data_IF_194826543960
#
_entry.id   IF_194826543960
#
_cell.length_a   1.000
_cell.length_b   1.000
_cell.length_c   1.000
_cell.angle_alpha   90.00
_cell.angle_beta   90.00
_cell.angle_gamma   90.00
#
_symmetry.space_group_name_H-M   'P 1'
#
loop_
_entity.id
_entity.type
_entity.pdbx_description
1 polymer ?
#
# COMPACT_ATOMS: atom_id res chain seq x y z
N UNK A 1 5.62 14.56 13.20
CA UNK A 1 5.60 15.31 12.14
C UNK A 1 5.54 14.69 11.16
N UNK A 2 4.22 15.18 10.03
CA UNK A 2 3.97 14.88 8.70
C UNK A 2 4.43 15.50 7.60
N UNK A 3 4.82 14.59 6.56
CA UNK A 3 5.50 15.31 5.39
C UNK A 3 4.21 14.88 4.19
N UNK A 4 4.37 15.77 3.18
CA UNK A 4 3.60 15.36 2.30
C UNK A 4 4.34 15.37 0.65
N UNK A 5 4.36 14.07 0.45
CA UNK A 5 4.48 13.17 -0.85
C UNK A 5 3.89 14.07 -2.38
N UNK A 6 4.08 15.22 -2.77
CA UNK A 6 2.98 15.22 -4.34
C UNK A 6 3.77 15.57 -5.59
N UNK A 7 3.34 14.18 -5.65
CA UNK A 7 4.23 14.47 -7.19
C UNK A 7 3.62 13.21 -8.39
N UNK A 8 4.37 13.10 -9.37
CA UNK A 8 3.91 12.26 -10.74
C UNK A 8 1.84 11.71 -10.30
N UNK A 9 1.02 13.09 -9.96
CA UNK A 9 -0.27 13.18 -10.47
C UNK A 9 -0.91 12.59 -9.17
N UNK A 10 -0.14 12.00 -8.41
CA UNK A 10 -0.73 11.79 -6.65
C UNK A 10 -0.17 12.34 -5.08
N UNK A 11 -0.70 12.13 -4.17
CA UNK A 11 -0.43 13.10 -2.81
C UNK A 11 -0.68 11.96 -1.58
N UNK A 12 0.08 12.19 -0.68
CA UNK A 12 -0.12 11.69 0.45
C UNK A 12 0.87 11.97 1.32
N UNK A 13 0.30 11.64 2.61
CA UNK A 13 1.32 11.78 3.85
C UNK A 13 1.64 10.95 4.39
N UNK A 14 3.34 11.07 4.85
CA UNK A 14 3.86 9.73 5.69
C UNK A 14 4.63 10.53 6.79
N UNK A 15 5.11 9.81 7.69
CA UNK A 15 5.74 10.71 9.19
C UNK A 15 7.15 11.04 8.42
N UNK A 16 7.80 12.15 8.93
CA UNK A 16 8.71 12.46 8.12
C UNK A 16 9.93 12.17 8.91
N UNK A 17 10.35 11.36 9.60
CA UNK A 17 11.18 10.38 10.15
C UNK A 17 11.40 9.03 9.19
N UNK A 18 10.36 8.94 8.24
CA UNK A 18 10.55 7.40 7.28
C UNK A 18 11.20 7.98 6.40
N UNK A 19 11.87 7.00 5.69
CA UNK A 19 12.67 7.26 4.23
C UNK A 19 11.70 6.93 3.08
N UNK A 20 12.05 7.81 2.08
CA UNK A 20 10.78 7.40 0.47
C UNK A 20 11.62 7.34 0.00
N UNK A 21 11.16 6.36 -1.20
CA UNK A 21 12.07 6.15 -2.28
C UNK A 21 11.21 5.58 -3.80
N UNK A 22 11.51 6.26 -4.64
CA UNK A 22 10.70 6.56 -5.81
C UNK A 22 11.46 5.50 -6.92
N UNK A 23 11.07 4.70 -7.50
CA UNK A 23 10.94 3.89 -8.68
C UNK A 23 10.22 4.03 -9.64
N UNK A 24 10.24 4.37 -10.91
CA UNK A 24 10.21 4.01 -12.42
C UNK A 24 10.20 3.26 -13.43
N UNK A 25 9.01 2.35 -13.56
CA UNK A 25 9.40 1.00 -14.50
C UNK A 25 8.44 1.63 -15.21
N UNK A 26 8.70 1.80 -16.67
CA UNK A 26 7.82 2.05 -17.58
C UNK A 26 6.61 2.59 -17.67
N UNK A 27 5.32 1.71 -17.51
CA UNK A 27 4.38 2.52 -16.41
C UNK A 27 3.81 2.24 -15.27
N UNK A 28 4.54 1.19 -14.41
CA UNK A 28 4.72 1.51 -13.30
C UNK A 28 5.44 2.46 -12.77
N UNK A 29 4.95 3.40 -11.50
CA UNK A 29 5.30 3.85 -10.50
C UNK A 29 5.62 3.44 -9.10
N UNK A 30 6.58 2.97 -8.58
CA UNK A 30 6.33 2.93 -7.44
C UNK A 30 6.64 3.80 -5.94
N UNK A 31 6.31 4.44 -5.22
CA UNK A 31 6.77 5.01 -3.91
C UNK A 31 6.61 4.49 -2.43
N UNK A 32 7.65 3.82 -1.82
CA UNK A 32 8.06 3.09 -0.93
C UNK A 32 8.40 3.79 -0.05
N UNK A 33 7.57 3.81 1.01
CA UNK A 33 7.91 4.81 2.83
C UNK A 33 8.30 3.76 3.64
N UNK A 34 9.27 3.69 4.57
CA UNK A 34 9.88 3.20 5.25
C UNK A 34 9.91 3.08 6.70
N UNK A 35 9.72 3.16 7.52
CA UNK A 35 9.83 3.38 8.84
C UNK A 35 10.65 3.26 9.28
N UNK A 36 12.18 4.14 9.93
CA UNK A 36 13.52 3.97 10.46
C UNK A 36 14.08 2.55 11.05
N UNK A 37 14.86 2.00 10.70
CA UNK A 37 15.04 0.82 11.42
C UNK A 37 14.23 -0.48 11.37
N UNK A 38 13.02 -0.53 11.05
CA UNK A 38 12.28 -1.28 11.44
C UNK A 38 11.51 -2.10 10.05
N UNK A 39 10.41 -2.96 9.98
CA UNK A 39 10.40 -3.53 9.23
C UNK A 39 8.64 -3.21 8.42
N UNK A 40 8.03 -1.85 9.43
CA UNK A 40 7.06 -1.24 8.60
C UNK A 40 7.28 -0.72 7.29
N UNK A 41 6.67 -0.48 6.67
CA UNK A 41 6.58 -0.04 5.04
C UNK A 41 5.13 0.25 4.63
N UNK A 42 5.13 1.22 3.45
CA UNK A 42 4.06 1.44 2.60
C UNK A 42 4.19 1.13 1.53
N UNK A 43 3.84 0.81 0.44
CA UNK A 43 4.21 0.99 -1.11
C UNK A 43 3.00 1.67 -1.65
N UNK A 44 2.92 2.65 -2.53
CA UNK A 44 1.73 3.13 -3.44
C UNK A 44 2.39 3.25 -4.69
N UNK A 45 1.59 1.49 -5.38
CA UNK A 45 2.11 1.46 -7.17
C UNK A 45 1.15 1.91 -8.10
N UNK A 46 1.68 2.32 -9.13
CA UNK A 46 0.49 3.01 -9.77
C UNK A 46 1.27 2.50 -11.30
N UNK A 47 -0.08 1.86 -11.62
CA UNK A 47 0.30 1.45 -13.09
C UNK A 47 -0.81 1.93 -14.34
N UNK A 48 -0.13 2.83 -14.93
CA UNK A 48 -0.99 3.58 -16.37
C UNK A 48 -1.37 2.87 -17.32
N UNK A 49 -1.09 1.68 -17.13
CA UNK A 49 -1.99 0.45 -18.36
C UNK A 49 -3.53 0.11 -17.81
N UNK A 50 -3.58 0.64 -16.20
CA UNK A 50 -5.14 0.19 -15.81
C UNK A 50 -5.81 -0.98 -16.12
N UNK A 51 -4.50 -1.90 -15.25
CA UNK A 51 -5.12 -3.65 -15.25
C UNK A 51 -6.34 -3.42 -14.40
N UNK A 52 -6.72 -4.57 -14.14
CA UNK A 52 -8.03 -4.71 -13.48
C UNK A 52 -8.17 -4.68 -11.93
N UNK A 53 -8.36 -3.41 -11.09
CA UNK A 53 -7.97 -4.04 -9.80
C UNK A 53 -7.95 -5.34 -8.92
N UNK A 54 -8.96 -6.31 -8.97
CA UNK A 54 -9.05 -7.53 -8.55
C UNK A 54 -8.13 -7.86 -9.08
N UNK A 55 -7.46 -8.47 -10.62
CA UNK A 55 -6.15 -8.76 -11.10
C UNK A 55 -5.20 -8.54 -10.17
N UNK A 56 -4.57 -7.11 -9.72
CA UNK A 56 -3.79 -6.65 -9.08
C UNK A 56 -3.75 -6.92 -7.53
N UNK A 57 -5.02 -6.97 -7.18
CA UNK A 57 -5.24 -6.98 -5.67
C UNK A 57 -4.41 -8.66 -5.74
N UNK A 58 -5.21 -9.88 -6.59
CA UNK A 58 -5.18 -10.98 -6.46
C UNK A 58 -3.57 -11.81 -6.33
N UNK A 59 -2.86 -10.63 -7.35
CA UNK A 59 -1.42 -11.10 -7.85
C UNK A 59 -0.97 -10.78 -6.92
N UNK A 60 -0.72 -9.41 -6.18
CA UNK A 60 -0.32 -9.36 -4.61
C UNK A 60 -0.55 -10.46 -3.69
N UNK A 61 -1.81 -10.70 -3.28
CA UNK A 61 -1.64 -11.68 -2.63
C UNK A 61 -1.01 -13.37 -3.07
N UNK A 62 -1.04 -13.64 -4.10
CA UNK A 62 -0.58 -14.48 -4.64
C UNK A 62 1.08 -14.42 -4.30
N UNK A 63 1.75 -13.69 -4.76
CA UNK A 63 2.83 -13.33 -4.50
C UNK A 63 3.46 -13.70 -2.64
N UNK A 64 2.90 -13.06 -1.50
CA UNK A 64 3.11 -12.93 -0.45
C UNK A 64 2.96 -14.80 -0.36
N UNK A 65 1.28 -15.50 -0.79
CA UNK A 65 1.20 -16.69 -0.55
C UNK A 65 2.51 -17.82 -1.18
N UNK A 66 3.26 -17.12 -1.75
CA UNK A 66 4.30 -18.11 -2.58
C UNK A 66 5.52 -18.04 -1.88
N UNK A 67 5.56 -16.97 -0.84
CA UNK A 67 6.75 -16.82 -0.12
C UNK A 67 6.17 -17.09 1.57
N UNK A 68 5.00 -17.06 1.85
CA UNK A 68 4.06 -17.27 2.83
C UNK A 68 2.71 -17.96 2.56
N UNK A 69 3.31 -19.43 2.71
CA UNK A 69 2.25 -20.47 2.35
C UNK A 69 0.86 -20.49 3.33
N UNK A 70 1.24 -20.33 4.37
CA UNK A 70 0.31 -20.57 5.15
C UNK A 70 -0.23 -19.10 5.77
N UNK A 71 -0.45 -18.38 5.39
CA UNK A 71 -0.99 -17.28 5.45
C UNK A 71 -2.70 -16.87 5.51
N UNK A 72 -3.11 -16.06 6.52
CA UNK A 72 -4.42 -15.96 6.90
C UNK A 72 -4.93 -14.80 5.84
N UNK A 73 -5.46 -14.91 4.80
CA UNK A 73 -6.18 -13.97 4.07
C UNK A 73 -7.54 -13.69 3.93
N UNK A 74 -8.62 -12.86 4.60
CA UNK A 74 -9.76 -12.20 4.30
C UNK A 74 -10.34 -11.05 3.52
N UNK A 75 -11.27 -11.10 2.67
CA UNK A 75 -11.35 -10.01 2.12
C UNK A 75 -11.85 -8.72 2.62
N UNK A 76 -11.32 -7.40 1.64
CA UNK A 76 -11.39 -6.21 2.33
C UNK A 76 -12.10 -5.00 1.24
N UNK A 77 -12.89 -4.01 1.89
CA UNK A 77 -13.16 -3.55 0.80
C UNK A 77 -13.60 -1.95 1.72
N UNK A 78 -13.02 -1.01 1.21
CA UNK A 78 -12.48 0.47 1.78
C UNK A 78 -12.61 1.38 0.65
N UNK A 79 -13.47 2.67 1.03
CA UNK A 79 -13.49 4.01 0.43
C UNK A 79 -12.15 4.73 0.21
N UNK A 80 -11.27 4.39 -0.48
CA UNK A 80 -10.24 5.58 -0.85
C UNK A 80 -10.09 6.68 -1.78
N UNK A 81 -9.93 8.19 -1.53
CA UNK A 81 -10.28 8.86 -2.45
C UNK A 81 -11.28 8.72 -3.49
N UNK A 82 -12.47 8.62 -2.56
CA UNK A 82 -13.80 8.35 -3.08
C UNK A 82 -13.66 6.76 -3.98
N UNK A 83 -12.95 6.58 -4.08
CA UNK A 83 -12.96 5.27 -5.05
C UNK A 83 -13.40 3.87 -3.88
N UNK A 84 -13.96 2.93 -4.37
CA UNK A 84 -13.87 1.96 -4.42
C UNK A 84 -13.00 0.95 -4.56
N UNK A 85 -11.92 0.69 -3.11
CA UNK A 85 -10.68 0.26 -3.07
C UNK A 85 -11.00 -1.38 -2.66
N UNK A 86 -10.81 -2.43 -3.29
CA UNK A 86 -10.40 -3.81 -2.84
C UNK A 86 -9.44 -4.18 -2.72
N UNK A 87 -9.25 -5.41 -1.84
CA UNK A 87 -8.01 -5.97 -1.78
C UNK A 87 -8.54 -7.49 -0.44
N UNK A 88 -7.79 -6.99 0.57
CA UNK A 88 -7.10 -8.30 1.50
C UNK A 88 -6.51 -7.70 3.00
N UNK A 89 -7.05 -8.26 3.73
CA UNK A 89 -6.13 -7.99 5.22
C UNK A 89 -5.45 -9.74 5.70
N UNK A 90 -3.94 -9.41 5.85
CA UNK A 90 -3.50 -10.96 5.26
C UNK A 90 -2.55 -10.43 6.63
N UNK A 91 -2.55 -12.11 7.83
CA UNK A 91 -1.81 -12.24 8.56
C UNK A 91 -0.41 -13.37 8.54
N UNK A 92 0.52 -13.66 8.82
CA UNK A 92 1.10 -14.51 9.02
C UNK A 92 2.47 -14.44 9.72
N UNK A 93 2.85 -15.79 9.75
CA UNK A 93 3.98 -15.78 10.72
C UNK A 93 5.43 -16.25 10.83
N UNK A 94 6.89 -15.10 10.60
CA UNK A 94 7.57 -15.47 10.02
C UNK A 94 8.63 -14.76 11.32
N UNK A 95 9.68 -15.82 11.33
CA UNK A 95 10.79 -15.62 12.49
C UNK A 95 10.30 -15.56 13.88
N UNK A 96 9.23 -15.82 14.12
CA UNK A 96 8.25 -16.06 15.04
C UNK A 96 8.04 -14.66 16.09
N UNK A 97 7.93 -14.01 14.64
CA UNK A 97 6.78 -12.71 14.50
C UNK A 97 5.31 -12.87 13.69
N UNK A 98 4.09 -12.36 14.13
CA UNK A 98 3.12 -12.10 13.64
C UNK A 98 3.42 -10.72 12.51
N UNK A 99 2.89 -11.46 11.12
CA UNK A 99 3.07 -9.88 10.12
C UNK A 99 2.07 -9.72 9.87
N UNK A 100 1.66 -8.34 9.54
CA UNK A 100 0.49 -8.28 8.96
C UNK A 100 0.27 -7.33 7.84
N UNK A 101 -0.55 -7.26 6.67
CA UNK A 101 -0.73 -6.79 5.22
C UNK A 101 -2.18 -6.39 5.24
N UNK A 102 -1.92 -5.27 4.39
CA UNK A 102 -3.13 -4.47 3.28
C UNK A 102 -2.73 -4.68 2.25
N UNK A 103 -3.72 -4.74 1.25
CA UNK A 103 -3.80 -4.37 0.22
C UNK A 103 -5.11 -3.66 0.29
N UNK A 104 -5.56 -2.76 -1.43
CA UNK A 104 -6.15 -2.16 -1.41
C UNK A 104 -6.11 -1.18 -3.02
N UNK A 105 -6.85 -1.77 -3.72
CA UNK A 105 -6.39 -1.91 -5.06
C UNK A 105 -7.90 -0.90 -5.81
N UNK A 106 -7.55 -0.16 -6.81
CA UNK A 106 -8.58 0.95 -7.21
C UNK A 106 -8.32 1.36 -8.53
N UNK A 107 -8.72 1.35 -9.70
CA UNK A 107 -8.98 2.00 -10.32
C UNK A 107 -9.39 4.04 -10.79
N UNK A 108 -8.44 4.08 -11.30
CA UNK A 108 -8.70 5.61 -11.84
C UNK A 108 -8.86 5.75 -13.73
N UNK A 109 -9.88 6.48 -14.32
CA UNK A 109 -9.62 6.66 -15.86
C UNK A 109 -7.77 7.15 -16.35
N UNK A 110 -7.20 7.31 -15.09
CA UNK A 110 -5.45 7.41 -15.57
C UNK A 110 -5.01 6.09 -15.35
N UNK A 111 -4.98 5.68 -14.28
CA UNK A 111 -4.09 4.60 -13.38
C UNK A 111 -4.97 3.93 -12.35
N UNK A 112 -4.23 2.71 -12.42
CA UNK A 112 -4.75 1.34 -11.11
C UNK A 112 -3.86 1.58 -10.21
N UNK A 113 -4.55 1.27 -8.93
CA UNK A 113 -3.52 2.22 -7.80
C UNK A 113 -3.54 1.09 -6.56
N UNK A 114 -2.35 0.50 -6.08
CA UNK A 114 -2.14 -0.22 -5.38
C UNK A 114 -1.67 0.25 -4.34
N UNK A 115 -2.67 -0.21 -3.11
CA UNK A 115 -1.81 0.02 -1.69
C UNK A 115 -1.29 -1.14 -0.78
N UNK A 116 -0.36 -1.29 -0.44
CA UNK A 116 0.35 -1.83 0.45
C UNK A 116 0.83 -1.79 1.53
N UNK A 117 0.29 -2.00 2.62
CA UNK A 117 1.51 -1.57 4.24
C UNK A 117 1.76 -2.91 4.65
N UNK A 118 2.11 -2.64 5.42
CA UNK A 118 3.26 -4.42 6.04
C UNK A 118 3.44 -3.77 7.49
N UNK A 119 3.85 -4.22 8.89
CA UNK A 119 3.84 -4.55 9.84
C UNK A 119 3.99 -5.70 10.76
N UNK A 120 4.86 -5.57 11.97
CA UNK A 120 4.68 -6.43 12.74
C UNK A 120 4.50 -6.14 13.90
N UNK A 121 4.24 -7.37 14.97
CA UNK A 121 3.53 -7.04 16.18
C UNK A 121 4.45 -6.87 17.35
N UNK A 122 5.96 -7.26 16.62
CA UNK A 122 7.23 -6.54 18.37
C UNK A 122 7.54 -4.60 17.64
N UNK A 123 6.83 -4.75 16.77
CA UNK A 123 7.35 -3.31 16.41
C UNK A 123 6.76 -1.94 17.08
N UNK A 124 6.92 -0.84 17.08
CA UNK A 124 5.37 -0.26 17.55
C UNK A 124 4.30 -0.36 17.58
N UNK A 125 3.41 -0.59 18.06
CA UNK A 125 2.36 -0.79 18.39
C UNK A 125 1.26 0.51 17.58
N UNK A 126 2.03 1.85 17.03
CA UNK A 126 1.43 2.68 16.47
C UNK A 126 1.20 2.38 14.92
N UNK A 127 2.00 1.36 14.78
CA UNK A 127 2.14 1.45 12.84
C UNK A 127 1.05 1.01 12.25
N UNK A 128 0.05 0.10 12.98
CA UNK A 128 -1.01 -0.31 12.24
C UNK A 128 -2.22 0.97 11.78
N UNK A 129 -2.06 1.93 12.86
CA UNK A 129 -2.69 3.63 12.53
C UNK A 129 -1.39 4.24 11.87
N UNK A 130 -0.94 4.42 11.80
CA UNK A 130 0.24 5.25 10.90
C UNK A 130 0.23 5.05 9.58
N UNK A 131 0.20 3.07 8.99
CA UNK A 131 -0.31 3.06 7.67
C UNK A 131 -1.29 2.61 7.18
N UNK A 132 -2.74 3.05 8.27
CA UNK A 132 -3.83 3.50 7.73
C UNK A 132 -3.76 5.10 7.46
N UNK A 133 -3.37 5.69 8.36
CA UNK A 133 -3.34 7.21 8.01
C UNK A 133 -2.56 7.37 6.66
N UNK A 134 -1.79 7.11 5.92
CA UNK A 134 -0.77 7.19 4.78
C UNK A 134 -2.10 6.79 3.94
N UNK A 135 -2.80 5.48 3.94
CA UNK A 135 -3.35 5.06 2.51
C UNK A 135 -5.08 5.73 2.91
N UNK A 136 -5.58 6.32 4.02
CA UNK A 136 -6.42 7.25 3.87
C UNK A 136 -6.47 8.84 2.97
N UNK A 137 -4.75 9.35 3.32
CA UNK A 137 -4.37 10.29 2.99
C UNK A 137 -4.11 10.23 1.42
N UNK A 138 -3.97 9.13 0.93
CA UNK A 138 -4.48 9.51 -0.76
C UNK A 138 -5.11 10.03 -1.60
N UNK A 139 -4.36 10.55 -2.55
CA UNK A 139 -5.39 11.47 -3.35
C UNK A 139 -4.68 11.65 -4.75
N UNK A 140 -5.76 11.32 -5.77
CA UNK A 140 -5.10 11.12 -7.29
C UNK A 140 -5.27 12.98 -7.35
N UNK A 141 -3.90 13.66 -8.10
CA UNK A 141 -4.33 15.35 -7.80
C UNK A 141 -4.10 15.49 -9.14
N UNK A 142 -4.07 14.62 -10.35
CA UNK A 142 -4.13 14.88 -11.55
C UNK A 142 -5.54 14.06 -12.71
N UNK A 143 -6.60 13.93 -11.60
CA UNK A 143 -7.45 13.49 -12.30
C UNK A 143 -8.07 14.54 -13.01
N UNK A 144 -8.73 13.99 -13.98
CA UNK A 144 -9.27 14.96 -14.93
C UNK A 144 -10.57 15.27 -14.60
N UNK A 145 -10.52 16.66 -14.68
CA UNK A 145 -12.04 17.18 -14.82
C UNK A 145 -13.24 16.82 -15.36
#
# INVERSE_FOLDING_TARGET
MTVIYDDRGIRFEYPGDWELEVTDDGPLTTVAVQAPGGLAFALVTMDDSCPAPAEVADQALEALREEYPVLDATPALETIDGHRAIGHDIEFISLDMTNACTIRCFRTPRRTVLLFGQWSDIEDEDNPAVLAAVRHSFEETDADD
#
